data_IF_687849959458
#
_entry.id   IF_687849959458
#
_cell.length_a   1.000
_cell.length_b   1.000
_cell.length_c   1.000
_cell.angle_alpha   90.00
_cell.angle_beta   90.00
_cell.angle_gamma   90.00
#
_symmetry.space_group_name_H-M   'P 1'
#
loop_
_entity.id
_entity.type
_entity.pdbx_description
1 polymer ?
#
# COMPACT_ATOMS: atom_id res chain seq x y z
N UNK A 1 4.28 -28.34 -3.02
CA UNK A 1 4.28 -27.12 -1.90
C UNK A 1 2.75 -26.65 -2.15
N UNK A 2 1.94 -26.33 -3.38
CA UNK A 2 0.63 -25.84 -3.18
C UNK A 2 -0.36 -26.53 -2.93
N UNK A 3 -0.13 -28.07 -3.19
CA UNK A 3 -0.84 -29.32 -2.71
C UNK A 3 -0.93 -29.65 -1.30
N UNK A 4 0.15 -28.76 -0.44
CA UNK A 4 -0.02 -28.80 0.94
C UNK A 4 -0.35 -27.38 1.34
N UNK A 5 -0.19 -26.71 0.65
CA UNK A 5 -1.08 -25.12 1.45
C UNK A 5 -2.01 -25.00 1.33
N UNK A 6 -2.68 -26.16 0.07
CA UNK A 6 -4.39 -26.22 -0.07
C UNK A 6 -4.87 -26.64 0.95
N UNK A 7 -4.12 -27.46 1.71
CA UNK A 7 -4.61 -28.63 3.08
C UNK A 7 -4.40 -27.35 4.07
N UNK A 8 -3.54 -27.01 4.47
CA UNK A 8 -2.63 -26.56 5.14
C UNK A 8 -1.94 -24.96 5.11
N UNK A 9 -2.75 -24.21 5.30
CA UNK A 9 -2.38 -22.76 5.27
C UNK A 9 -1.20 -21.88 6.48
N UNK A 10 -0.03 -22.63 6.10
CA UNK A 10 0.80 -22.54 6.69
C UNK A 10 1.77 -21.00 6.27
N UNK A 11 1.84 -19.96 6.78
CA UNK A 11 2.38 -18.84 6.36
C UNK A 11 3.88 -18.61 5.62
N UNK A 12 4.27 -19.87 6.14
CA UNK A 12 6.18 -20.31 5.97
C UNK A 12 6.23 -20.75 4.96
N UNK A 13 4.64 -20.97 4.12
CA UNK A 13 4.95 -21.29 2.06
C UNK A 13 5.16 -19.49 1.61
N UNK A 14 4.49 -18.63 2.07
CA UNK A 14 4.17 -17.81 1.67
C UNK A 14 5.91 -16.77 1.74
N UNK A 15 6.24 -17.35 2.69
CA UNK A 15 7.77 -16.73 3.00
C UNK A 15 8.75 -17.50 2.12
N UNK A 16 8.60 -18.64 2.18
CA UNK A 16 9.32 -19.46 1.13
C UNK A 16 9.17 -19.25 -0.82
N UNK A 17 8.23 -19.32 -0.41
CA UNK A 17 7.89 -18.62 -1.53
C UNK A 17 8.47 -17.62 -2.25
N UNK A 18 8.55 -16.14 -1.02
CA UNK A 18 9.28 -14.98 -1.58
C UNK A 18 10.79 -15.10 -1.60
N UNK A 19 11.40 -15.91 -1.22
CA UNK A 19 12.53 -16.12 -1.44
C UNK A 19 12.82 -16.72 -2.82
N UNK A 20 11.84 -17.87 -3.15
CA UNK A 20 12.31 -18.07 -4.68
C UNK A 20 12.31 -16.69 -5.60
N UNK A 21 10.98 -15.83 -5.29
CA UNK A 21 10.67 -14.55 -6.40
C UNK A 21 11.94 -13.75 -5.99
N UNK A 22 13.03 -13.43 -4.91
CA UNK A 22 13.97 -12.91 -4.78
C UNK A 22 15.13 -13.22 -5.91
N UNK A 23 15.35 -14.86 -5.55
CA UNK A 23 16.28 -14.95 -6.19
C UNK A 23 16.24 -15.33 -8.06
N UNK A 24 14.69 -15.71 -8.36
CA UNK A 24 14.45 -16.14 -9.76
C UNK A 24 13.67 -15.23 -10.65
N UNK A 25 12.43 -14.30 -9.58
CA UNK A 25 11.81 -13.10 -10.13
C UNK A 25 12.59 -12.38 -11.31
N UNK A 26 13.79 -11.99 -11.54
CA UNK A 26 14.27 -11.39 -12.37
C UNK A 26 14.33 -12.44 -13.94
N UNK A 27 14.06 -13.67 -14.15
CA UNK A 27 14.17 -14.25 -15.11
C UNK A 27 12.91 -14.44 -15.16
N UNK A 28 12.95 -14.00 -16.67
CA UNK A 28 11.78 -13.86 -17.37
C UNK A 28 10.80 -15.10 -17.92
N UNK A 29 11.99 -16.17 -18.03
CA UNK A 29 11.39 -17.66 -18.22
C UNK A 29 10.59 -18.00 -17.63
N UNK A 30 11.32 -18.07 -16.10
CA UNK A 30 10.33 -18.41 -14.94
C UNK A 30 9.31 -17.29 -14.21
N UNK A 31 9.23 -16.23 -15.09
CA UNK A 31 8.18 -15.36 -14.15
C UNK A 31 6.87 -15.74 -14.50
N UNK A 32 6.53 -16.76 -15.57
CA UNK A 32 5.20 -17.20 -15.77
C UNK A 32 4.60 -18.36 -14.51
N UNK A 33 5.73 -18.85 -14.48
CA UNK A 33 5.47 -20.21 -13.46
C UNK A 33 5.22 -19.61 -11.60
N UNK A 34 6.03 -18.06 -12.14
CA UNK A 34 6.05 -18.01 -10.08
C UNK A 34 4.58 -17.04 -10.20
N UNK A 35 4.30 -16.50 -11.20
CA UNK A 35 2.69 -15.46 -11.25
C UNK A 35 2.04 -16.56 -11.08
N UNK A 36 1.78 -17.98 -11.81
CA UNK A 36 0.72 -18.93 -11.00
C UNK A 36 0.72 -19.10 -9.80
N UNK A 37 2.24 -19.37 -9.31
CA UNK A 37 2.21 -19.46 -7.87
C UNK A 37 1.67 -18.55 -6.68
N UNK A 38 1.93 -17.23 -7.39
CA UNK A 38 1.55 -15.95 -6.62
C UNK A 38 -0.04 -16.30 -6.68
N UNK A 39 -0.64 -16.05 -7.60
CA UNK A 39 -2.03 -16.38 -7.57
C UNK A 39 -2.93 -17.73 -7.18
N UNK A 40 -2.45 -18.86 -7.00
CA UNK A 40 -2.87 -19.74 -6.11
C UNK A 40 -2.46 -19.62 -4.57
N UNK A 41 -1.42 -19.35 -4.31
CA UNK A 41 -0.99 -18.64 -2.96
C UNK A 41 -1.81 -17.91 -2.79
N UNK A 42 -2.35 -16.47 -3.18
CA UNK A 42 -2.78 -15.25 -2.78
C UNK A 42 -4.84 -15.71 -2.57
N UNK A 43 -4.94 -16.38 -3.61
CA UNK A 43 -6.47 -16.86 -3.63
C UNK A 43 -6.66 -17.76 -2.03
N UNK A 44 -5.58 -18.85 -1.95
CA UNK A 44 -5.88 -19.35 -0.44
C UNK A 44 -5.80 -19.08 0.36
N UNK A 45 -4.51 -17.63 0.34
CA UNK A 45 -4.60 -17.22 1.71
C UNK A 45 -5.73 -16.32 1.66
N UNK A 46 -6.59 -15.39 0.74
CA UNK A 46 -7.97 -14.83 0.86
C UNK A 46 -8.77 -15.50 1.51
N UNK A 47 -9.16 -17.02 1.42
CA UNK A 47 -9.97 -17.51 1.71
C UNK A 47 -9.85 -17.89 3.59
N UNK A 48 -8.52 -17.34 4.17
CA UNK A 48 -8.18 -17.23 5.80
C UNK A 48 -8.63 -15.83 5.96
N UNK A 49 -8.08 -15.14 5.16
CA UNK A 49 -7.96 -13.43 5.82
C UNK A 49 -9.72 -12.69 5.45
N UNK A 50 -10.29 -13.23 4.66
CA UNK A 50 -11.77 -13.20 4.63
C UNK A 50 -12.79 -13.62 5.91
N UNK A 51 -12.36 -14.62 6.33
CA UNK A 51 -12.99 -14.99 7.76
C UNK A 51 -13.36 -13.45 8.33
N UNK A 52 -14.61 -13.94 9.60
CA UNK A 52 -14.45 -12.91 10.51
C UNK A 52 -12.85 -12.82 11.33
N UNK A 53 -12.40 -11.40 11.45
CA UNK A 53 -11.17 -11.44 12.29
C UNK A 53 -9.99 -12.18 11.59
N UNK A 54 -10.23 -12.49 10.60
CA UNK A 54 -9.50 -13.37 9.55
C UNK A 54 -7.66 -13.00 9.71
N UNK A 55 -7.74 -11.89 9.45
CA UNK A 55 -6.13 -10.75 9.55
C UNK A 55 -5.80 -10.66 10.94
N UNK A 56 -6.84 -9.97 11.58
CA UNK A 56 -5.97 -10.27 13.60
C UNK A 56 -5.61 -11.78 13.79
N UNK A 57 -6.58 -12.67 13.67
CA UNK A 57 -6.36 -14.14 13.66
C UNK A 57 -5.31 -14.80 13.24
N UNK A 58 -4.30 -14.52 12.20
CA UNK A 58 -3.67 -14.87 11.53
C UNK A 58 -2.42 -13.73 10.78
N UNK A 59 -1.84 -12.89 11.75
CA UNK A 59 -1.04 -11.69 11.13
C UNK A 59 0.18 -12.30 10.81
N UNK A 60 0.64 -13.23 10.99
CA UNK A 60 1.72 -13.93 10.11
C UNK A 60 1.37 -14.23 9.22
N UNK A 61 0.31 -14.55 8.59
CA UNK A 61 0.24 -15.12 7.16
C UNK A 61 -0.33 -13.67 6.55
N UNK A 62 -0.67 -12.31 7.37
CA UNK A 62 -0.42 -11.34 6.50
C UNK A 62 0.84 -10.42 6.00
N UNK A 63 1.72 -10.80 7.14
CA UNK A 63 3.21 -10.15 6.97
C UNK A 63 3.81 -11.29 5.46
N UNK A 64 3.66 -12.64 5.48
CA UNK A 64 4.83 -13.18 4.96
C UNK A 64 3.88 -13.34 3.41
N UNK A 65 2.53 -12.81 3.65
CA UNK A 65 1.77 -12.70 1.87
C UNK A 65 2.65 -10.99 1.58
N UNK A 66 2.41 -9.86 2.21
CA UNK A 66 2.52 -8.90 1.77
C UNK A 66 4.95 -8.99 1.66
N UNK A 67 5.26 -9.73 2.69
CA UNK A 67 6.97 -9.72 1.90
C UNK A 67 6.92 -10.34 0.38
N UNK A 68 5.93 -11.73 0.20
CA UNK A 68 6.13 -12.08 -1.14
C UNK A 68 5.63 -11.05 -2.14
N UNK A 69 4.58 -10.29 -1.98
CA UNK A 69 4.01 -9.25 -2.94
C UNK A 69 5.43 -8.22 -3.27
N UNK A 70 5.51 -7.78 -1.98
CA UNK A 70 7.31 -6.87 -2.41
C UNK A 70 7.61 -7.48 -3.11
N UNK A 71 8.27 -8.89 -3.10
CA UNK A 71 9.09 -9.26 -3.80
C UNK A 71 8.87 -9.35 -5.52
N UNK A 72 7.53 -9.67 -5.29
CA UNK A 72 6.95 -9.38 -7.20
C UNK A 72 7.19 -8.01 -7.67
N UNK A 73 6.72 -7.06 -6.79
CA UNK A 73 6.96 -5.66 -7.21
C UNK A 73 8.60 -5.26 -7.38
N UNK A 74 9.62 -5.53 -6.63
CA UNK A 74 10.56 -5.64 -6.68
C UNK A 74 11.68 -6.02 -8.17
N UNK A 75 11.12 -7.74 -8.03
CA UNK A 75 11.77 -8.34 -9.24
C UNK A 75 11.02 -8.71 -10.28
N UNK A 76 9.71 -8.87 -10.63
CA UNK A 76 9.04 -9.02 -11.82
C UNK A 76 7.79 -7.67 -11.71
N UNK A 77 8.46 -6.48 -11.78
CA UNK A 77 7.14 -5.57 -11.15
C UNK A 77 5.91 -5.70 -12.50
N UNK A 78 6.73 -5.92 -14.19
CA UNK A 78 5.85 -5.73 -15.38
C UNK A 78 5.20 -6.86 -15.36
N UNK A 79 5.49 -8.14 -15.19
CA UNK A 79 4.62 -8.75 -14.99
C UNK A 79 3.27 -9.25 -13.60
N UNK A 80 4.05 -8.43 -12.56
CA UNK A 80 2.87 -8.34 -11.07
C UNK A 80 1.70 -7.40 -11.53
N UNK A 81 2.14 -6.25 -12.11
CA UNK A 81 1.14 -4.86 -12.04
C UNK A 81 0.15 -5.46 -13.56
N UNK A 82 0.25 -6.13 -14.24
CA UNK A 82 -0.30 -6.77 -15.62
C UNK A 82 -1.55 -7.33 -15.00
N UNK A 83 -0.80 -8.50 -14.00
CA UNK A 83 -1.68 -9.27 -13.83
C UNK A 83 -3.08 -9.09 -12.57
N UNK A 84 -4.47 -9.76 -12.73
CA UNK A 84 -5.28 -9.31 -11.96
C UNK A 84 -5.34 -9.84 -10.41
N UNK A 85 -4.35 -10.51 -10.27
CA UNK A 85 -3.74 -10.51 -8.54
C UNK A 85 -3.10 -9.47 -7.93
N UNK A 86 -2.34 -8.56 -8.97
CA UNK A 86 -1.97 -7.13 -8.20
C UNK A 86 -3.17 -6.16 -7.41
N UNK A 87 -4.33 -6.22 -8.39
CA UNK A 87 -5.61 -5.67 -7.74
C UNK A 87 -6.09 -5.94 -6.43
N UNK A 88 -6.24 -7.37 -6.53
CA UNK A 88 -6.65 -7.75 -5.60
C UNK A 88 -6.14 -7.78 -4.19
N UNK A 89 -4.58 -8.08 -4.46
CA UNK A 89 -3.76 -7.65 -3.05
C UNK A 89 -3.53 -6.57 -2.77
N UNK A 90 -3.65 -5.43 -3.88
CA UNK A 90 -3.56 -4.23 -3.47
C UNK A 90 -4.89 -3.61 -2.76
N UNK A 91 -6.40 -4.25 -3.05
CA UNK A 91 -7.27 -4.27 -1.88
C UNK A 91 -6.85 -4.94 -0.57
N UNK A 92 -6.82 -5.95 -1.09
CA UNK A 92 -6.59 -6.71 0.69
C UNK A 92 -5.60 -6.14 1.41
N UNK A 93 -4.40 -5.58 0.70
CA UNK A 93 -3.59 -4.71 1.65
C UNK A 93 -4.37 -3.56 2.51
N UNK A 94 -5.16 -2.79 1.61
CA UNK A 94 -5.75 -1.51 1.96
C UNK A 94 -6.78 -2.04 3.71
N UNK A 95 -7.44 -3.32 3.45
CA UNK A 95 -8.46 -3.53 4.60
C UNK A 95 -6.88 -3.73 5.69
N UNK A 96 -6.25 -4.19 5.51
CA UNK A 96 -4.95 -4.45 6.72
C UNK A 96 -4.53 -3.71 7.27
N UNK A 97 -4.67 -2.17 6.20
CA UNK A 97 -4.23 -1.18 7.10
C UNK A 97 -4.45 -0.52 8.54
N UNK A 98 -5.51 -1.13 9.04
CA UNK A 98 -6.38 -1.51 10.76
C UNK A 98 -5.66 -2.38 11.33
N UNK A 99 -4.91 -3.24 10.93
CA UNK A 99 -4.29 -4.29 11.93
C UNK A 99 -3.34 -3.59 12.55
N UNK A 100 -3.70 -3.73 14.16
CA UNK A 100 -2.93 -3.28 14.59
C UNK A 100 -1.87 -4.42 15.35
N UNK A 101 -1.01 -4.82 14.19
CA UNK A 101 0.00 -5.73 15.28
C UNK A 101 0.96 -5.65 14.12
N UNK A 102 2.20 -5.18 14.85
CA UNK A 102 3.37 -4.81 14.45
C UNK A 102 3.67 -4.97 12.94
N UNK A 103 4.21 -6.43 12.80
CA UNK A 103 5.25 -6.58 11.85
C UNK A 103 4.17 -6.98 10.77
N UNK A 104 2.99 -7.85 10.87
CA UNK A 104 1.73 -7.27 9.54
C UNK A 104 1.79 -6.08 9.23
N UNK A 105 1.60 -5.08 9.94
CA UNK A 105 0.68 -3.90 9.21
C UNK A 105 2.41 -2.92 8.53
N UNK A 106 3.45 -3.46 9.29
CA UNK A 106 4.53 -3.03 8.99
C UNK A 106 5.18 -3.72 7.15
N UNK A 107 4.76 -4.62 7.00
CA UNK A 107 4.89 -5.21 5.49
C UNK A 107 3.62 -5.20 4.94
N UNK A 108 2.42 -4.64 5.54
CA UNK A 108 1.40 -4.10 4.03
C UNK A 108 1.93 -2.84 3.94
N UNK A 109 2.51 -1.68 4.87
CA UNK A 109 3.03 -0.57 4.35
C UNK A 109 3.87 -0.47 3.57
N UNK A 110 4.83 -0.96 3.77
CA UNK A 110 5.96 -1.19 3.23
C UNK A 110 5.88 -2.04 1.87
N UNK A 111 4.26 -2.92 1.50
CA UNK A 111 4.14 -2.74 0.00
C UNK A 111 3.80 -1.99 -0.78
N UNK A 112 3.03 -0.59 -0.20
CA UNK A 112 2.48 0.34 -0.22
C UNK A 112 3.58 0.98 -1.00
N UNK A 113 4.92 1.63 0.44
CA UNK A 113 6.16 2.38 -0.56
C UNK A 113 6.59 1.70 -1.09
N UNK A 114 6.33 0.80 -1.31
CA UNK A 114 7.92 0.05 -2.17
C UNK A 114 7.13 0.65 -3.94
N UNK A 115 6.01 -0.03 -4.06
CA UNK A 115 4.97 0.47 -5.36
C UNK A 115 5.29 1.88 -5.46
N UNK A 116 4.92 3.10 -4.65
CA UNK A 116 5.04 4.37 -4.67
C UNK A 116 6.95 4.69 -4.83
N UNK A 117 7.65 3.64 -4.78
CA UNK A 117 9.05 4.28 -4.86
C UNK A 117 9.30 3.53 -6.22
N UNK A 118 8.84 2.31 -6.58
CA UNK A 118 8.83 1.73 -8.14
C UNK A 118 8.81 2.86 -8.95
N UNK A 119 7.25 3.28 -9.19
CA UNK A 119 6.49 4.00 -9.98
C UNK A 119 7.79 6.00 -9.91
N UNK A 120 8.24 6.43 -8.63
CA UNK A 120 9.23 7.24 -8.85
C UNK A 120 10.57 7.18 -9.91
N UNK A 121 10.68 5.87 -9.25
CA UNK A 121 12.28 5.62 -10.05
C UNK A 121 11.75 5.74 -11.63
N UNK A 122 10.72 4.96 -11.97
CA UNK A 122 10.49 4.54 -13.40
C UNK A 122 10.13 6.15 -13.90
N UNK A 123 9.48 6.73 -13.38
CA UNK A 123 9.22 8.72 -13.77
C UNK A 123 10.93 9.51 -13.75
N UNK A 124 12.05 8.82 -13.29
CA UNK A 124 13.48 9.63 -13.44
C UNK A 124 14.26 9.00 -14.47
N UNK A 125 13.72 7.83 -14.50
CA UNK A 125 14.37 7.06 -16.11
C UNK A 125 13.87 7.72 -17.36
N UNK A 126 12.41 7.83 -16.98
CA UNK A 126 11.87 8.46 -18.09
C UNK A 126 12.50 9.80 -18.41
N UNK A 127 12.20 10.65 -17.45
CA UNK A 127 12.85 12.03 -17.75
C UNK A 127 14.54 12.60 -18.50
N UNK A 128 15.03 11.00 -17.96
CA UNK A 128 16.48 11.08 -18.41
C UNK A 128 17.08 10.63 -19.96
N UNK A 129 15.45 10.37 -19.89
CA UNK A 129 15.76 9.13 -21.95
C UNK A 129 14.82 10.16 -22.35
N UNK A 130 15.72 11.85 -23.17
CA UNK A 130 14.94 12.30 -23.91
C UNK A 130 14.18 11.92 -25.20
N UNK A 131 15.13 11.12 -25.46
CA UNK A 131 14.21 10.61 -26.87
C UNK A 131 13.86 8.98 -27.18
N UNK A 132 13.53 8.09 -26.12
CA UNK A 132 11.69 7.36 -25.71
C UNK A 132 10.61 8.12 -25.78
N UNK A 133 10.20 9.40 -26.28
CA UNK A 133 8.87 9.94 -25.73
C UNK A 133 7.52 9.23 -26.48
N UNK A 134 7.68 7.69 -25.89
CA UNK A 134 6.18 7.20 -26.05
C UNK A 134 6.06 5.76 -25.87
N UNK A 135 7.49 4.85 -25.43
CA UNK A 135 7.08 3.90 -24.61
C UNK A 135 7.31 3.59 -23.36
N UNK A 136 5.70 3.73 -22.35
CA UNK A 136 6.08 3.29 -21.07
C UNK A 136 5.82 1.78 -20.75
N UNK A 137 6.78 1.21 -20.08
CA UNK A 137 5.99 -0.12 -19.39
C UNK A 137 4.81 -0.38 -19.20
N UNK A 138 4.04 -1.31 -19.31
CA UNK A 138 2.49 -1.63 -19.63
C UNK A 138 2.53 -1.89 -17.86
N UNK A 139 3.49 -2.30 -17.07
CA UNK A 139 3.41 -2.82 -15.72
C UNK A 139 3.35 -1.50 -14.66
N UNK A 140 4.45 -0.44 -15.51
CA UNK A 140 4.15 0.74 -14.94
C UNK A 140 2.74 1.75 -14.71
N UNK A 141 2.43 1.22 -16.25
CA UNK A 141 1.13 2.06 -16.53
C UNK A 141 -0.02 1.84 -15.73
N UNK A 142 0.24 -0.25 -15.55
CA UNK A 142 -0.82 -0.66 -14.83
C UNK A 142 -0.92 0.20 -13.25
N UNK A 143 0.56 0.03 -12.62
CA UNK A 143 0.74 0.39 -11.41
C UNK A 143 -0.02 1.32 -11.17
N UNK A 144 0.61 2.68 -12.16
CA UNK A 144 -0.02 4.60 -11.44
C UNK A 144 -1.35 4.09 -11.62
N UNK A 145 -1.79 3.53 -12.72
CA UNK A 145 -3.56 3.55 -12.60
C UNK A 145 -4.01 2.91 -11.34
N UNK A 146 -3.48 1.66 -10.73
CA UNK A 146 -3.90 0.98 -10.13
C UNK A 146 -3.88 2.20 -8.33
N UNK A 147 -2.61 3.09 -8.85
CA UNK A 147 -2.62 4.16 -7.46
C UNK A 147 -3.31 5.28 -7.76
N UNK A 148 -3.94 5.22 -8.45
CA UNK A 148 -4.36 6.72 -8.94
C UNK A 148 -6.09 5.91 -8.93
N UNK A 149 -6.88 5.10 -8.63
CA UNK A 149 -8.11 4.75 -8.95
C UNK A 149 -8.20 4.20 -7.48
N UNK A 150 -6.97 3.99 -6.57
CA UNK A 150 -7.39 3.84 -5.05
C UNK A 150 -6.82 4.91 -4.15
N UNK A 151 -6.14 6.18 -4.77
CA UNK A 151 -5.33 6.80 -3.95
C UNK A 151 -6.04 7.48 -3.19
N UNK A 152 -7.60 8.03 -3.13
CA UNK A 152 -8.95 8.50 -2.31
C UNK A 152 -8.95 7.32 -0.81
N UNK A 153 -9.23 6.15 -1.54
CA UNK A 153 -9.50 5.44 -0.56
C UNK A 153 -8.38 4.43 -0.03
N UNK A 154 -7.49 4.91 0.08
CA UNK A 154 -5.77 4.50 0.50
C UNK A 154 -5.88 5.72 1.37
N UNK A 155 -5.61 6.62 1.18
CA UNK A 155 -5.83 7.94 2.28
C UNK A 155 -6.89 7.75 3.15
N UNK A 156 -8.20 7.69 2.92
CA UNK A 156 -9.22 7.65 3.77
C UNK A 156 -8.38 6.29 4.92
N UNK A 157 -8.41 5.60 4.19
CA UNK A 157 -8.26 4.12 5.47
C UNK A 157 -6.63 4.47 5.96
N UNK A 158 -5.72 4.92 5.57
CA UNK A 158 -4.64 5.50 6.28
C UNK A 158 -5.20 6.44 7.65
N UNK A 159 -5.93 7.65 7.17
CA UNK A 159 -6.39 8.28 8.26
C UNK A 159 -7.41 7.72 9.32
N UNK A 160 -8.30 6.58 9.09
CA UNK A 160 -8.70 6.10 9.49
C UNK A 160 -8.14 5.36 10.74
N UNK A 161 -7.33 4.47 10.02
CA UNK A 161 -6.78 3.49 10.66
C UNK A 161 -5.77 4.26 11.73
N UNK A 162 -5.02 5.33 11.53
CA UNK A 162 -3.97 6.30 12.60
C UNK A 162 -4.79 6.67 13.28
N UNK A 163 -6.58 7.45 13.16
CA UNK A 163 -7.31 7.78 14.44
C UNK A 163 -7.66 6.79 15.08
N UNK A 164 -8.29 5.46 14.46
CA UNK A 164 -9.29 4.55 15.50
C UNK A 164 -8.94 3.63 15.62
N UNK A 165 -7.53 2.64 14.87
CA UNK A 165 -7.42 1.22 14.82
C UNK A 165 -5.79 0.68 15.31
N UNK A 166 -4.78 1.89 14.96
CA UNK A 166 -3.66 1.55 15.12
C UNK A 166 -2.66 2.35 16.15
N UNK A 167 -1.85 1.90 16.83
CA UNK A 167 -1.05 2.69 17.86
C UNK A 167 0.96 2.81 17.61
N UNK A 168 1.41 3.87 18.55
CA UNK A 168 2.85 3.93 17.99
C UNK A 168 3.05 3.89 16.92
N UNK A 169 4.53 3.70 16.79
CA UNK A 169 5.11 3.44 15.53
C UNK A 169 4.29 3.29 13.79
N UNK A 170 3.39 2.99 14.14
CA UNK A 170 2.56 2.18 13.40
C UNK A 170 1.44 3.39 12.27
N UNK A 171 1.23 4.80 13.24
CA UNK A 171 1.23 5.73 12.68
C UNK A 171 1.81 6.76 11.75
N UNK A 172 2.79 6.76 12.40
CA UNK A 172 4.26 7.12 11.40
C UNK A 172 3.93 6.32 10.10
N UNK A 173 4.03 5.39 10.00
CA UNK A 173 4.54 4.73 8.29
C UNK A 173 3.19 4.58 8.04
N UNK A 174 1.82 4.84 8.37
CA UNK A 174 0.59 5.36 7.81
C UNK A 174 0.64 7.09 6.95
N UNK A 175 1.65 7.79 7.98
CA UNK A 175 1.36 8.91 7.13
C UNK A 175 2.73 8.74 6.51
N UNK A 176 3.50 7.83 5.94
CA UNK A 176 4.52 8.00 5.07
C UNK A 176 4.08 7.57 3.94
N UNK A 177 2.70 6.87 4.18
CA UNK A 177 1.84 6.38 2.44
C UNK A 177 1.38 7.82 2.30
N UNK A 178 0.87 8.58 2.96
CA UNK A 178 0.05 9.77 2.79
C UNK A 178 0.69 10.59 2.18
N UNK A 179 2.08 11.02 2.83
CA UNK A 179 3.31 11.87 2.13
C UNK A 179 3.51 11.38 0.84
N UNK A 180 3.99 9.51 0.57
CA UNK A 180 4.19 9.48 -0.57
C UNK A 180 3.48 9.55 -1.99
N UNK A 181 2.30 9.28 -1.45
CA UNK A 181 1.26 9.68 -1.99
C UNK A 181 0.88 10.88 -3.32
N UNK A 182 1.32 12.06 -2.76
CA UNK A 182 1.57 13.57 -2.51
C UNK A 182 2.93 13.72 -4.14
N UNK A 183 3.77 12.61 -3.81
CA UNK A 183 5.08 12.41 -4.96
C UNK A 183 4.08 11.83 -5.94
N UNK A 184 3.44 11.41 -6.11
CA UNK A 184 2.70 10.68 -7.26
C UNK A 184 2.09 11.62 -8.30
N UNK A 185 1.14 12.88 -7.95
CA UNK A 185 0.88 13.55 -8.49
C UNK A 185 -0.12 14.68 -7.20
N UNK A 186 0.61 15.97 -6.90
CA UNK A 186 0.03 16.94 -6.12
C UNK A 186 -1.41 16.94 -6.33
N UNK A 187 -1.59 17.21 -7.53
CA UNK A 187 -3.43 17.60 -8.30
C UNK A 187 -4.03 16.61 -7.13
N UNK A 188 -4.01 15.39 -8.01
CA UNK A 188 -5.10 14.96 -7.23
C UNK A 188 -4.77 14.20 -5.19
N UNK A 189 -3.54 14.89 -4.73
CA UNK A 189 -3.07 14.21 -3.50
C UNK A 189 -4.17 15.13 -2.63
N UNK A 190 -4.32 16.84 -2.94
CA UNK A 190 -5.23 17.27 -2.51
C UNK A 190 -6.79 16.65 -2.54
N UNK A 191 -7.36 16.60 -3.71
CA UNK A 191 -8.40 16.20 -3.89
C UNK A 191 -8.89 15.12 -3.23
N UNK A 192 -7.84 13.79 -3.28
CA UNK A 192 -7.92 13.01 -1.94
C UNK A 192 -7.72 12.82 -1.01
N UNK A 193 -7.23 14.20 -0.32
CA UNK A 193 -7.16 14.27 0.93
C UNK A 193 -8.45 15.09 1.54
N UNK A 194 -9.25 15.63 0.45
CA UNK A 194 -10.32 16.32 0.64
C UNK A 194 -11.27 15.48 1.08
N UNK A 195 -11.48 14.02 -0.04
CA UNK A 195 -12.61 12.76 0.47
C UNK A 195 -12.01 11.97 1.44
N UNK A 196 -11.10 12.20 2.03
CA UNK A 196 -10.43 11.05 2.72
C UNK A 196 -11.40 12.09 4.22
N UNK A 197 -11.04 13.14 4.75
CA UNK A 197 -11.26 14.04 5.49
C UNK A 197 -12.68 13.96 5.48
N UNK A 198 -13.47 14.30 4.56
CA UNK A 198 -15.25 14.30 4.26
C UNK A 198 -15.54 12.97 4.83
N UNK A 199 -15.12 11.71 4.98
CA UNK A 199 -15.14 10.53 5.76
C UNK A 199 -15.03 10.07 7.06
N UNK A 200 -14.20 11.23 7.43
CA UNK A 200 -14.20 11.10 9.10
C UNK A 200 -15.25 11.69 10.07
N UNK A 201 -15.88 10.69 10.97
CA UNK A 201 -16.93 11.20 11.26
C UNK A 201 -16.76 12.74 11.84
N UNK A 202 -18.23 13.30 12.24
CA UNK A 202 -18.47 14.54 12.70
C UNK A 202 -19.13 14.41 14.34
N UNK A 203 -18.67 15.46 15.17
CA UNK A 203 -19.63 15.46 16.45
C UNK A 203 -18.97 16.49 17.64
N UNK A 204 -19.65 16.24 18.48
CA UNK A 204 -18.78 17.14 19.37
C UNK A 204 -17.27 16.77 19.93
N UNK A 205 -17.02 15.23 19.86
CA UNK A 205 -15.36 15.13 20.34
C UNK A 205 -14.72 14.71 18.92
N UNK A 206 -14.74 15.36 18.00
CA UNK A 206 -14.30 15.01 16.66
C UNK A 206 -13.88 16.91 15.77
N UNK A 207 -13.09 16.98 14.80
CA UNK A 207 -12.79 17.61 14.26
C UNK A 207 -13.46 18.55 13.28
N UNK A 208 -13.68 19.99 13.38
CA UNK A 208 -14.25 20.78 12.76
C UNK A 208 -13.77 20.66 11.38
N UNK A 209 -14.79 21.12 10.55
CA UNK A 209 -14.75 21.43 8.94
C UNK A 209 -13.75 22.70 9.06
N UNK A 210 -13.70 23.16 9.46
CA UNK A 210 -12.12 24.29 9.38
C UNK A 210 -11.13 23.81 9.77
N UNK A 211 -11.45 22.90 11.04
CA UNK A 211 -9.87 22.09 11.50
C UNK A 211 -9.54 21.37 9.85
N UNK A 212 -10.05 20.59 9.04
CA UNK A 212 -10.51 19.84 8.49
C UNK A 212 -10.01 20.16 7.43
N UNK A 213 -9.88 21.36 7.28
CA UNK A 213 -9.83 22.57 6.08
C UNK A 213 -8.29 22.64 6.31
N UNK A 214 -7.92 23.43 7.55
CA UNK A 214 -6.61 23.52 7.81
C UNK A 214 -5.71 22.38 7.76
N UNK A 215 -5.93 21.21 8.18
CA UNK A 215 -5.24 20.25 7.53
C UNK A 215 -4.80 19.92 6.98
N UNK A 216 -6.07 19.91 5.37
CA UNK A 216 -5.45 19.73 4.26
C UNK A 216 -4.70 20.54 4.02
N UNK A 217 -4.35 21.92 3.93
CA UNK A 217 -4.03 23.14 3.74
C UNK A 217 -2.52 22.63 3.87
N UNK A 218 -2.28 22.11 5.29
CA UNK A 218 -0.77 22.51 6.11
C UNK A 218 -0.38 21.36 5.25
N UNK A 219 -0.72 20.12 4.81
CA UNK A 219 -0.41 19.13 3.94
C UNK A 219 0.08 19.51 2.76
N UNK A 220 -1.01 20.02 2.05
CA UNK A 220 -0.91 20.74 0.53
C UNK A 220 -0.36 21.93 0.64
N UNK A 221 0.32 22.91 1.09
CA UNK A 221 1.66 23.91 1.32
C UNK A 221 2.32 23.34 0.51
N UNK A 222 3.36 24.44 0.62
CA UNK A 222 4.17 24.53 -0.57
C UNK A 222 5.22 23.02 -0.68
N UNK A 223 4.84 21.59 -1.57
CA UNK A 223 5.17 20.46 -1.49
C UNK A 223 6.93 20.38 -1.39
N UNK A 224 7.43 21.58 -1.70
CA UNK A 224 8.72 21.16 -1.77
C UNK A 224 9.67 21.33 -0.07
N UNK A 225 8.28 22.11 0.47
CA UNK A 225 9.16 22.51 1.92
C UNK A 225 8.51 21.55 2.80
N UNK A 226 7.16 21.17 2.35
CA UNK A 226 6.61 19.62 3.45
C UNK A 226 7.11 18.26 3.37
N UNK A 227 7.87 18.13 4.88
CA UNK A 227 8.30 16.84 4.90
C UNK A 227 7.87 15.98 5.44
N UNK A 228 8.24 14.48 5.41
CA UNK A 228 7.14 13.29 5.93
C UNK A 228 7.21 13.45 7.40
N UNK A 229 8.31 14.49 8.28
CA UNK A 229 7.45 15.19 9.48
C UNK A 229 6.43 15.72 9.67
N UNK A 230 6.34 16.60 8.61
CA UNK A 230 5.31 17.59 9.21
C UNK A 230 3.94 17.26 8.95
N UNK A 231 3.68 16.08 7.76
CA UNK A 231 2.83 15.08 7.58
C UNK A 231 2.03 14.04 8.51
N UNK A 232 3.18 13.72 9.61
CA UNK A 232 3.16 13.27 10.48
C UNK A 232 2.44 14.05 11.63
N UNK A 233 3.50 15.18 11.37
CA UNK A 233 3.07 16.25 12.83
C UNK A 233 1.15 16.64 12.90
N UNK A 234 0.89 16.43 11.70
CA UNK A 234 -0.32 16.69 11.22
C UNK A 234 -1.60 16.05 11.19
N UNK A 235 -1.06 14.52 11.07
CA UNK A 235 -1.88 13.62 11.14
C UNK A 235 -1.87 13.29 12.84
N UNK A 236 -0.91 13.84 13.38
CA UNK A 236 -0.99 13.53 14.95
C UNK A 236 -1.81 14.41 15.74
N UNK A 237 -1.87 15.38 15.50
CA UNK A 237 -2.54 16.72 16.27
C UNK A 237 -3.62 16.72 15.51
N UNK A 238 -4.29 16.64 14.61
CA UNK A 238 -5.57 15.31 14.05
C UNK A 238 -6.06 14.39 15.22
N UNK A 239 -5.15 13.37 15.49
CA UNK A 239 -5.46 12.27 16.11
C UNK A 239 -5.90 12.87 17.30
N UNK A 240 -5.70 13.95 17.72
CA UNK A 240 -5.99 14.40 19.24
C UNK A 240 -7.46 15.16 19.16
N UNK A 241 -8.19 15.49 18.13
CA UNK A 241 -9.39 15.65 17.99
C UNK A 241 -10.57 14.73 18.24
N UNK A 242 -9.79 13.36 18.24
CA UNK A 242 -10.58 12.54 18.01
C UNK A 242 -10.44 11.27 19.16
N UNK A 243 -9.89 12.06 20.55
CA UNK A 243 -9.16 11.11 22.15
C UNK A 243 -10.23 12.29 22.50
#
# INVERSE_FOLDING_TARGET
MMDIFSRHQHSCFLYLSSILVDEYGGMESLQPGLMIMLETLAHGTFTVLTLENGPRDHPDTVDDLFRLAQRFVTRAPSAFFVHPVATALFECAMVCLSLDHQEANRSVTRFFTTIIEQLLSARKVNSSLSDTAGFRDQGVVAAEELVIVHGAKLIELCLNAAIFKVTGSLRRDLAEIVYMLSKIDRGKHKEWLIMGTSRLPRGPLAATDEQLEQFVDNITADPERVSMRDVFTQIRDLIKLYE
#
